data_IF_497492216842
#
_entry.id   IF_497492216842
#
_cell.length_a   1.000
_cell.length_b   1.000
_cell.length_c   1.000
_cell.angle_alpha   90.00
_cell.angle_beta   90.00
_cell.angle_gamma   90.00
#
_symmetry.space_group_name_H-M   'P 1'
#
loop_
_entity.id
_entity.type
_entity.pdbx_description
1 polymer ?
#
# COMPACT_ATOMS: atom_id res chain seq x y z
N UNK A 1 8.64 -15.35 -0.92
CA UNK A 1 7.90 -14.69 -1.46
C UNK A 1 8.63 -13.66 -2.56
N UNK A 2 7.98 -13.20 -3.78
CA UNK A 2 8.52 -11.93 -4.45
C UNK A 2 7.70 -10.76 -4.66
N UNK A 3 8.24 -9.73 -5.05
CA UNK A 3 7.18 -8.55 -5.10
C UNK A 3 7.77 -7.56 -6.20
N UNK A 4 7.21 -7.14 -7.06
CA UNK A 4 7.37 -6.85 -8.33
C UNK A 4 6.25 -5.34 -8.28
N UNK A 5 6.70 -4.28 -8.22
CA UNK A 5 6.49 -2.76 -8.32
C UNK A 5 6.70 -1.89 -9.63
N UNK A 6 5.55 -1.51 -10.34
CA UNK A 6 5.24 -0.81 -11.93
C UNK A 6 4.62 0.57 -11.85
N UNK A 7 4.62 1.25 -12.70
CA UNK A 7 3.90 2.30 -12.93
C UNK A 7 2.88 1.75 -14.15
N UNK A 8 1.72 2.51 -14.46
CA UNK A 8 1.15 2.13 -16.09
C UNK A 8 1.43 3.48 -16.84
N UNK A 9 0.87 3.08 -17.53
CA UNK A 9 1.04 3.92 -18.73
C UNK A 9 0.63 5.72 -18.56
N UNK A 10 -0.55 5.82 -17.46
CA UNK A 10 -0.82 6.95 -17.09
C UNK A 10 0.08 7.53 -15.70
N UNK A 11 1.02 6.53 -15.48
CA UNK A 11 2.26 6.66 -14.02
C UNK A 11 1.09 6.27 -12.86
N UNK A 12 0.06 5.45 -12.64
CA UNK A 12 -0.67 4.81 -11.41
C UNK A 12 0.64 3.93 -11.10
N UNK A 13 0.43 4.15 -9.49
CA UNK A 13 1.58 3.23 -8.84
C UNK A 13 0.85 1.65 -9.12
N UNK A 14 1.47 0.55 -9.30
CA UNK A 14 0.93 -1.03 -8.80
C UNK A 14 1.72 -1.76 -8.86
N UNK A 15 1.83 -2.74 -7.82
CA UNK A 15 2.35 -4.24 -7.21
C UNK A 15 1.52 -5.56 -7.90
N UNK A 16 2.47 -6.70 -7.92
CA UNK A 16 1.93 -7.86 -8.04
C UNK A 16 3.16 -8.38 -6.83
N UNK A 17 2.59 -9.58 -6.62
CA UNK A 17 3.21 -10.53 -5.72
C UNK A 17 3.08 -12.02 -6.12
N UNK A 18 4.04 -13.08 -5.90
CA UNK A 18 3.87 -14.04 -6.13
C UNK A 18 4.89 -15.29 -4.85
N UNK A 19 4.21 -16.24 -4.99
CA UNK A 19 4.84 -17.24 -3.68
C UNK A 19 5.02 -18.33 -4.74
N UNK A 20 6.43 -18.94 -4.40
CA UNK A 20 6.74 -19.84 -5.61
C UNK A 20 6.37 -19.76 -6.64
N UNK A 21 7.01 -19.05 -7.14
CA UNK A 21 6.24 -18.70 -8.82
C UNK A 21 4.69 -18.39 -9.43
N UNK A 22 3.85 -18.66 -8.12
CA UNK A 22 2.57 -18.70 -8.59
C UNK A 22 2.49 -17.21 -7.96
N UNK A 23 1.23 -16.79 -9.13
CA UNK A 23 0.69 -15.07 -9.21
C UNK A 23 -0.39 -15.03 -7.80
N UNK A 24 0.16 -14.32 -6.48
CA UNK A 24 -0.69 -14.25 -5.10
C UNK A 24 -1.73 -13.56 -5.91
N UNK A 25 -1.15 -11.70 -5.79
CA UNK A 25 -1.74 -10.87 -6.04
C UNK A 25 -1.64 -10.40 -7.48
N UNK A 26 -2.84 -10.11 -8.03
CA UNK A 26 -2.48 -9.62 -9.50
C UNK A 26 -2.53 -7.96 -9.18
N UNK A 27 -2.11 -7.18 -10.56
CA UNK A 27 -2.14 -5.47 -10.40
C UNK A 27 -3.13 -5.25 -9.77
N UNK A 28 -2.68 -4.85 -8.53
CA UNK A 28 -2.79 -4.37 -7.33
C UNK A 28 -2.95 -2.78 -7.41
N UNK A 29 -3.54 -1.43 -7.64
CA UNK A 29 -2.97 -0.78 -7.37
C UNK A 29 -2.97 0.28 -6.36
N UNK A 30 -2.00 1.42 -5.90
CA UNK A 30 -1.93 1.85 -4.92
C UNK A 30 -1.95 3.46 -5.32
N UNK A 31 -2.44 4.14 -4.08
CA UNK A 31 -3.15 5.77 -4.42
C UNK A 31 -3.87 6.32 -2.92
N UNK A 32 -4.12 7.41 -3.24
CA UNK A 32 -5.09 8.17 -1.97
C UNK A 32 -5.81 9.02 -3.10
N UNK A 33 -6.79 9.35 -2.43
CA UNK A 33 -7.79 10.64 -2.91
C UNK A 33 -7.13 11.40 -1.07
N UNK A 34 -7.25 13.15 -1.93
CA UNK A 34 -7.15 13.77 -0.97
C UNK A 34 -9.12 15.11 -0.60
N UNK A 35 -8.72 15.46 0.44
CA UNK A 35 -9.42 16.11 0.66
C UNK A 35 -9.27 17.37 0.49
N UNK A 36 -10.22 17.84 -0.90
CA UNK A 36 -9.86 19.54 -0.83
C UNK A 36 -8.47 19.54 -1.88
N UNK A 37 -7.84 18.74 -2.22
CA UNK A 37 -6.43 18.69 -3.47
C UNK A 37 -7.06 17.51 -4.23
N UNK A 38 -5.37 17.62 -4.94
CA UNK A 38 -5.69 16.84 -6.24
C UNK A 38 -5.30 15.33 -5.42
N UNK A 39 -5.79 14.35 -5.75
CA UNK A 39 -5.59 12.58 -5.27
C UNK A 39 -4.12 12.68 -5.56
N UNK A 40 -3.57 11.75 -4.96
CA UNK A 40 -2.10 11.06 -5.03
C UNK A 40 -2.38 9.70 -5.84
N UNK A 41 -2.61 9.39 -6.93
CA UNK A 41 -3.29 8.21 -7.91
C UNK A 41 -2.74 7.92 -9.31
N UNK A 42 -1.86 8.64 -9.51
CA UNK A 42 -1.49 8.73 -10.98
C UNK A 42 -0.18 10.04 -11.51
N UNK A 43 0.06 9.96 -12.60
CA UNK A 43 1.08 10.72 -12.63
C UNK A 43 2.23 11.16 -12.33
N UNK A 44 2.35 10.05 -11.70
CA UNK A 44 4.43 10.01 -11.06
C UNK A 44 4.88 9.40 -11.91
N UNK A 45 6.38 9.48 -11.87
CA UNK A 45 7.75 9.16 -12.06
C UNK A 45 8.09 8.49 -11.05
N UNK A 46 8.98 7.17 -11.37
CA UNK A 46 9.66 7.10 -10.55
C UNK A 46 11.37 7.75 -10.83
N UNK A 47 11.66 8.68 -9.40
CA UNK A 47 12.65 8.79 -9.14
C UNK A 47 13.86 8.71 -8.52
N UNK A 48 13.36 7.43 -8.08
CA UNK A 48 14.66 6.71 -7.73
C UNK A 48 14.06 5.17 -6.69
N UNK A 49 14.96 4.24 -6.77
CA UNK A 49 14.90 3.06 -5.48
C UNK A 49 16.19 3.31 -4.78
N UNK A 50 15.42 1.98 -3.63
CA UNK A 50 16.53 1.91 -2.90
C UNK A 50 16.07 0.25 -1.78
N UNK A 51 17.28 -0.53 -1.93
CA UNK A 51 17.07 -1.95 -1.91
C UNK A 51 18.09 -2.05 -0.53
N UNK A 52 17.53 -2.77 0.65
CA UNK A 52 17.92 -3.08 1.86
C UNK A 52 17.66 -4.72 2.40
N UNK A 53 18.86 -5.62 3.14
CA UNK A 53 18.42 -6.39 3.34
C UNK A 53 18.40 -6.45 5.08
N UNK A 54 17.82 -6.77 6.22
CA UNK A 54 17.18 -6.59 7.63
C UNK A 54 17.66 -8.09 8.39
N UNK A 55 18.12 -8.60 9.20
CA UNK A 55 18.55 -9.30 9.68
C UNK A 55 18.24 -9.24 11.62
N UNK A 56 17.88 -9.37 12.21
CA UNK A 56 18.02 -8.87 14.03
C UNK A 56 16.96 -10.08 14.52
N UNK A 57 17.66 -10.75 15.38
CA UNK A 57 16.50 -11.23 16.29
C UNK A 57 16.47 -10.40 18.07
N UNK A 58 15.05 -10.88 18.47
CA UNK A 58 15.12 -9.28 19.32
C UNK A 58 13.89 -10.75 20.58
N UNK A 59 14.38 -10.33 21.75
CA UNK A 59 13.44 -10.87 22.72
C UNK A 59 12.35 -10.44 23.34
N UNK A 60 11.00 -10.87 23.06
CA UNK A 60 9.67 -10.68 24.16
C UNK A 60 10.06 -10.99 25.11
N UNK A 61 9.39 -9.59 26.34
CA UNK A 61 9.18 -10.71 27.53
C UNK A 61 7.93 -10.95 27.49
N UNK A 62 6.99 -11.40 27.11
CA UNK A 62 5.83 -12.42 26.78
C UNK A 62 5.47 -12.98 25.73
N UNK A 63 5.06 -14.27 24.94
CA UNK A 63 4.55 -14.39 23.95
C UNK A 63 4.79 -15.51 23.86
N UNK A 64 3.90 -16.20 22.82
CA UNK A 64 3.99 -17.30 22.40
C UNK A 64 6.06 -18.17 21.96
N UNK A 65 6.75 -17.38 21.53
CA UNK A 65 8.02 -18.11 21.43
C UNK A 65 9.02 -16.42 21.83
N UNK A 66 9.61 -16.74 22.67
CA UNK A 66 10.72 -15.85 23.43
C UNK A 66 11.44 -15.06 22.64
N UNK A 67 11.90 -15.56 21.80
CA UNK A 67 13.17 -14.81 20.65
C UNK A 67 12.76 -15.25 19.22
N UNK A 68 12.30 -13.57 18.59
CA UNK A 68 11.75 -13.50 17.07
C UNK A 68 12.63 -12.79 16.29
N UNK A 69 12.58 -13.47 15.04
CA UNK A 69 13.61 -13.52 14.14
C UNK A 69 12.71 -12.85 12.82
N UNK A 70 13.53 -10.76 12.61
CA UNK A 70 13.14 -10.08 11.48
C UNK A 70 14.10 -9.71 10.76
N UNK A 71 13.50 -10.99 9.54
CA UNK A 71 14.72 -11.35 8.67
C UNK A 71 13.53 -10.70 7.27
N UNK A 72 14.49 -10.10 6.38
CA UNK A 72 13.72 -9.24 5.29
C UNK A 72 14.23 -8.56 4.32
N UNK A 73 13.97 -8.52 3.12
CA UNK A 73 14.40 -7.63 2.36
C UNK A 73 13.57 -6.58 1.97
N UNK A 74 13.94 -4.97 2.04
CA UNK A 74 13.24 -3.99 1.62
C UNK A 74 13.60 -3.60 0.40
N UNK A 75 12.39 -2.60 -0.25
CA UNK A 75 12.27 -2.21 -1.62
C UNK A 75 11.42 -0.92 -0.86
N UNK A 76 12.44 0.22 -0.98
CA UNK A 76 12.17 1.75 -1.05
C UNK A 76 12.30 2.33 -2.52
N UNK A 77 10.52 2.42 -3.28
CA UNK A 77 10.54 2.99 -4.40
C UNK A 77 9.89 4.70 -3.75
N UNK A 78 11.07 5.67 -4.61
CA UNK A 78 10.34 7.08 -4.72
C UNK A 78 9.66 7.70 -5.77
N UNK A 79 8.51 8.06 -5.36
CA UNK A 79 7.67 8.71 -6.47
C UNK A 79 7.81 9.77 -6.93
N UNK A 80 7.39 10.74 -7.78
CA UNK A 80 6.99 11.91 -7.55
C UNK A 80 6.08 12.46 -9.18
N UNK A 81 5.39 13.18 -8.56
CA UNK A 81 4.12 13.69 -9.66
C UNK A 81 4.93 14.48 -10.88
N UNK A 82 4.74 14.48 -12.28
CA UNK A 82 5.25 14.85 -13.26
C UNK A 82 5.06 16.42 -13.64
N UNK A 83 3.44 16.56 -13.40
CA UNK A 83 3.30 18.15 -14.00
C UNK A 83 2.38 18.61 -12.79
N UNK A 84 2.01 17.74 -11.90
CA UNK A 84 1.64 18.66 -10.44
C UNK A 84 1.89 19.60 -9.85
N UNK A 85 1.81 19.57 -8.02
CA UNK A 85 2.67 20.16 -7.40
C UNK A 85 4.04 19.84 -7.09
N UNK A 86 4.42 18.99 -8.29
CA UNK A 86 5.64 17.92 -8.19
C UNK A 86 5.44 17.21 -6.35
N UNK A 87 4.51 16.63 -5.96
CA UNK A 87 4.58 16.27 -4.83
C UNK A 87 5.82 15.02 -4.96
N UNK A 88 6.35 14.77 -3.57
CA UNK A 88 7.22 13.31 -3.71
C UNK A 88 6.15 12.36 -2.97
N UNK A 89 5.95 10.88 -3.08
CA UNK A 89 5.69 10.02 -1.75
C UNK A 89 6.72 8.77 -2.09
N UNK A 90 7.35 7.58 -1.16
CA UNK A 90 8.40 7.29 -1.51
C UNK A 90 6.88 5.44 -0.87
N UNK A 91 7.12 4.67 -1.36
CA UNK A 91 6.27 3.40 -0.99
C UNK A 91 7.77 2.32 -0.44
N UNK A 92 7.09 1.87 0.45
CA UNK A 92 8.43 0.68 1.36
C UNK A 92 7.71 -0.30 1.10
N UNK A 93 8.16 -1.31 0.70
CA UNK A 93 7.79 -3.00 0.64
C UNK A 93 9.02 -3.81 1.79
N UNK A 94 8.33 -4.34 2.46
CA UNK A 94 9.40 -5.60 3.41
C UNK A 94 9.20 -6.79 3.00
N UNK A 95 9.35 -7.50 2.25
CA UNK A 95 9.07 -9.39 1.89
C UNK A 95 10.15 -9.80 2.67
N UNK A 96 9.40 -10.96 3.56
CA UNK A 96 9.75 -11.57 4.45
C UNK A 96 9.69 -13.03 3.79
N UNK A 97 9.99 -14.33 4.40
CA UNK A 97 9.71 -15.81 3.68
C UNK A 97 8.29 -15.79 2.98
N UNK A 98 7.51 -15.74 4.31
CA UNK A 98 6.51 -16.13 4.59
C UNK A 98 5.36 -15.32 4.42
N UNK A 99 5.94 -13.95 4.10
CA UNK A 99 4.57 -12.72 3.58
C UNK A 99 5.43 -11.33 3.11
N UNK A 100 4.58 -10.35 2.68
CA UNK A 100 5.51 -9.14 2.83
C UNK A 100 3.97 -7.94 3.85
N UNK A 101 4.97 -6.65 3.48
CA UNK A 101 4.22 -5.97 4.00
C UNK A 101 4.61 -4.14 3.59
N UNK A 102 3.87 -3.79 3.39
CA UNK A 102 4.87 -2.13 2.56
C UNK A 102 3.49 -1.06 3.82
N UNK A 103 3.91 0.40 3.48
CA UNK A 103 4.03 1.51 3.64
C UNK A 103 3.81 2.73 2.66
N UNK A 104 3.31 3.64 2.85
CA UNK A 104 3.38 5.02 2.41
C UNK A 104 4.18 5.86 3.59
N UNK A 105 5.19 6.57 2.92
CA UNK A 105 6.16 7.71 3.82
C UNK A 105 5.91 8.95 2.89
N UNK A 106 5.74 9.89 3.75
CA UNK A 106 5.24 11.26 2.95
C UNK A 106 6.47 12.32 3.48
N UNK A 107 7.57 12.44 2.56
CA UNK A 107 8.82 13.15 2.99
C UNK A 107 8.58 14.97 3.22
N UNK A 108 9.40 15.13 4.14
CA UNK A 108 8.35 16.51 4.27
C UNK A 108 9.00 17.78 2.78
N UNK A 109 8.22 18.53 2.98
CA UNK A 109 8.37 19.02 1.00
C UNK A 109 7.63 19.91 1.27
N UNK A 110 7.92 21.32 0.73
CA UNK A 110 7.12 22.39 0.11
C UNK A 110 5.31 22.20 0.09
N UNK A 111 5.03 21.58 -1.14
CA UNK A 111 4.00 21.60 -1.44
C UNK A 111 3.40 20.55 -0.81
N UNK A 112 3.28 19.67 0.75
CA UNK A 112 2.74 18.82 1.39
C UNK A 112 3.08 19.02 2.40
N UNK A 113 2.56 19.96 2.96
CA UNK A 113 2.68 20.26 4.59
C UNK A 113 1.79 19.73 5.35
N UNK A 114 0.88 19.34 4.94
CA UNK A 114 -0.46 18.80 5.69
C UNK A 114 -1.30 18.21 4.51
N UNK A 115 -1.71 16.77 4.98
CA UNK A 115 -1.81 15.97 4.34
C UNK A 115 -3.82 15.15 4.88
N UNK A 116 -4.77 15.62 4.35
CA UNK A 116 -6.21 15.30 4.44
C UNK A 116 -6.51 13.85 3.88
N UNK A 117 -6.70 13.09 4.48
CA UNK A 117 -7.13 11.56 3.82
C UNK A 117 -8.15 11.31 3.51
N UNK A 118 -8.98 11.42 2.19
CA UNK A 118 -10.42 11.43 1.85
C UNK A 118 -10.32 9.76 2.00
N UNK A 119 -9.34 9.13 1.29
CA UNK A 119 -9.64 7.79 0.61
C UNK A 119 -8.33 6.97 0.38
N UNK A 120 -8.32 5.81 1.06
CA UNK A 120 -7.28 5.08 0.28
C UNK A 120 -7.15 4.34 -0.77
N UNK A 121 -7.11 4.09 -1.47
CA UNK A 121 -7.41 3.47 -3.15
C UNK A 121 -6.11 2.18 -3.46
N UNK A 122 -5.03 2.02 -1.85
CA UNK A 122 -5.43 0.22 -1.99
C UNK A 122 -5.64 -0.68 -2.44
N UNK A 123 -5.36 -1.39 -3.25
CA UNK A 123 -5.84 -2.83 -3.41
C UNK A 123 -5.17 -4.32 -3.21
N UNK A 124 -5.80 -5.14 -2.92
CA UNK A 124 -5.90 -6.29 -2.86
C UNK A 124 -6.36 -7.11 -3.93
N UNK A 125 -5.77 -7.12 -5.20
CA UNK A 125 -6.35 -7.95 -6.24
C UNK A 125 -5.97 -9.42 -6.12
N UNK A 126 -7.10 -10.36 -5.84
CA UNK A 126 -7.02 -11.63 -5.49
C UNK A 126 -7.12 -11.99 -7.05
N UNK A 127 -6.33 -13.42 -7.28
CA UNK A 127 -6.50 -14.48 -8.81
C UNK A 127 -7.71 -15.30 -9.02
N UNK A 128 -8.26 -14.74 -8.33
CA UNK A 128 -9.55 -15.59 -8.46
C UNK A 128 -10.56 -15.58 -7.46
N UNK A 129 -11.63 -16.50 -7.78
CA UNK A 129 -12.97 -16.33 -6.58
C UNK A 129 -12.23 -17.39 -5.12
N UNK A 130 -11.73 -17.02 -4.24
CA UNK A 130 -10.98 -17.98 -3.22
C UNK A 130 -12.27 -18.54 -2.55
N UNK A 131 -11.98 -19.79 -1.96
CA UNK A 131 -12.79 -19.98 -0.40
C UNK A 131 -12.08 -19.01 0.55
N UNK A 132 -13.46 -17.97 1.53
CA UNK A 132 -13.07 -16.92 2.42
C UNK A 132 -13.08 -17.51 3.95
N UNK A 133 -12.60 -17.31 4.84
CA UNK A 133 -13.74 -16.94 6.37
C UNK A 133 -13.30 -15.85 6.94
N UNK A 134 -14.64 -15.00 6.99
CA UNK A 134 -14.51 -13.65 6.95
C UNK A 134 -15.84 -14.01 8.10
N UNK A 135 -15.71 -12.53 9.05
CA UNK A 135 -16.89 -12.02 10.05
C UNK A 135 -17.28 -10.52 9.66
N UNK A 136 -18.46 -10.42 8.97
CA UNK A 136 -19.18 -8.90 9.00
C UNK A 136 -19.15 -8.33 9.92
N UNK A 137 -18.84 -7.14 8.67
CA UNK A 137 -18.78 -5.64 10.04
C UNK A 137 -20.48 -5.40 10.40
N UNK A 138 -20.22 -5.36 11.53
CA UNK A 138 -21.64 -5.13 12.12
C UNK A 138 -22.37 -3.69 11.94
N UNK A 139 -23.31 -3.58 11.05
CA UNK A 139 -24.06 -2.46 10.14
C UNK A 139 -24.43 -0.79 11.54
N UNK A 140 -23.83 -1.29 12.40
CA UNK A 140 -24.07 0.01 13.69
C UNK A 140 -23.13 1.41 14.27
N UNK A 141 -22.08 1.06 12.90
CA UNK A 141 -21.21 2.38 13.08
C UNK A 141 -21.08 3.28 12.11
N UNK A 142 -22.18 3.63 11.61
CA UNK A 142 -21.98 4.90 10.34
C UNK A 142 -23.69 5.43 10.70
N UNK A 143 -23.74 6.55 11.70
CA UNK A 143 -24.84 7.36 11.55
C UNK A 143 -24.22 8.57 10.75
N UNK A 144 -25.08 9.09 9.63
CA UNK A 144 -24.50 10.06 8.69
C UNK A 144 -23.68 9.91 7.38
N UNK A 145 -24.32 9.83 6.53
CA UNK A 145 -24.85 10.11 5.24
C UNK A 145 -25.50 9.24 4.08
N UNK A 146 -26.38 8.50 3.98
CA UNK A 146 -27.25 8.49 2.74
C UNK A 146 -28.46 8.31 3.18
N UNK A 147 -29.16 9.35 2.69
CA UNK A 147 -30.41 10.19 2.80
C UNK A 147 -30.57 10.37 0.99
N UNK A 148 -31.93 9.89 0.07
CA UNK A 148 -32.34 10.57 -1.06
C UNK A 148 -31.44 9.67 -2.19
N UNK A 149 -31.95 8.81 -2.98
CA UNK A 149 -33.46 8.25 -3.63
C UNK A 149 -33.15 6.85 -4.10
N UNK A 150 -33.65 6.06 -4.14
CA UNK A 150 -36.21 5.82 -4.36
C UNK A 150 -35.68 5.28 -5.77
N UNK A 151 -36.10 4.19 -6.32
CA UNK A 151 -37.12 3.69 -7.46
C UNK A 151 -36.02 3.36 -8.50
N UNK A 152 -35.87 2.35 -9.13
CA UNK A 152 -37.07 1.21 -9.45
C UNK A 152 -36.76 -0.51 -9.43
#
# INVERSE_FOLDING_TARGET
MGIRFHLDAEGKPFYQSWFNDDLVMDTSYLGFDLNQAAGLKGDFEIIGDAQATFDETWEQPWGEQQFIRNHYNELKVSLQEKQALKRKIDIVFRVYDDGFGFRYEFPEQENLKQIQILDELTEFNMTGDHTTWWIGQPVHCIPLLRRIQRSI
#
